data_IF_628455427962
#
_entry.id   IF_628455427962
#
_cell.length_a   1.000
_cell.length_b   1.000
_cell.length_c   1.000
_cell.angle_alpha   90.00
_cell.angle_beta   90.00
_cell.angle_gamma   90.00
#
_symmetry.space_group_name_H-M   'P 1'
#
loop_
_entity.id
_entity.type
_entity.pdbx_description
1 polymer ?
#
# COMPACT_ATOMS: atom_id res chain seq x y z
N UNK A 1 13.93 2.93 -13.40
CA UNK A 1 13.03 2.74 -12.41
C UNK A 1 11.81 1.60 -12.67
N UNK A 2 11.31 1.38 -11.53
CA UNK A 2 10.11 0.07 -11.90
C UNK A 2 9.17 0.48 -10.58
N UNK A 3 8.19 0.78 -11.25
CA UNK A 3 7.19 1.60 -10.19
C UNK A 3 6.01 -0.17 -10.00
N UNK A 4 5.13 -0.05 -9.18
CA UNK A 4 4.53 -1.04 -8.95
C UNK A 4 3.32 0.49 -7.68
N UNK A 5 1.88 -0.55 -8.13
CA UNK A 5 1.43 0.43 -7.70
C UNK A 5 0.07 -0.75 -7.12
N UNK A 6 -0.42 -0.57 -6.02
CA UNK A 6 -0.88 -1.61 -4.82
C UNK A 6 -2.25 -0.76 -4.29
N UNK A 7 -3.56 -1.23 -5.03
CA UNK A 7 -4.23 -0.26 -4.57
C UNK A 7 -5.91 -1.00 -5.41
N UNK A 8 -7.11 -0.48 -5.63
CA UNK A 8 -8.13 -0.90 -5.60
C UNK A 8 -8.44 0.08 -6.61
N UNK A 9 -9.38 -0.51 -7.94
CA UNK A 9 -10.20 0.41 -9.00
C UNK A 9 -10.80 0.99 -8.14
N UNK A 10 -11.43 1.37 -6.71
CA UNK A 10 -12.19 2.53 -6.17
C UNK A 10 -11.95 3.25 -5.75
N UNK A 11 -10.55 3.54 -5.69
CA UNK A 11 -9.83 4.14 -4.61
C UNK A 11 -9.52 5.63 -5.47
N UNK A 12 -9.91 6.62 -4.85
CA UNK A 12 -9.49 8.13 -5.85
C UNK A 12 -8.06 8.16 -5.71
N UNK A 13 -7.53 8.11 -4.64
CA UNK A 13 -5.85 8.36 -4.79
C UNK A 13 -5.22 7.42 -6.00
N UNK A 14 -5.36 5.98 -5.27
CA UNK A 14 -5.13 5.05 -6.32
C UNK A 14 -5.12 5.39 -7.99
N UNK A 15 -6.28 5.93 -8.30
CA UNK A 15 -6.14 6.53 -9.66
C UNK A 15 -5.36 8.19 -10.24
N UNK A 16 -5.26 8.54 -9.13
CA UNK A 16 -4.70 9.68 -8.78
C UNK A 16 -3.19 9.59 -9.06
N UNK A 17 -2.40 8.18 -8.54
CA UNK A 17 -1.14 7.91 -8.49
C UNK A 17 -0.84 7.02 -9.66
N UNK A 18 -2.54 6.47 -10.30
CA UNK A 18 -2.14 5.79 -11.85
C UNK A 18 -1.43 7.25 -12.44
N UNK A 19 -2.37 8.23 -12.60
CA UNK A 19 -2.46 9.77 -13.51
C UNK A 19 -0.94 10.02 -13.46
N UNK A 20 -0.56 10.42 -12.00
CA UNK A 20 0.24 11.07 -11.88
C UNK A 20 1.64 10.67 -12.88
N UNK A 21 1.87 9.11 -12.89
CA UNK A 21 2.93 8.33 -13.99
C UNK A 21 2.45 8.69 -14.72
N UNK A 22 1.22 7.97 -15.26
CA UNK A 22 0.87 8.10 -16.94
C UNK A 22 1.37 9.45 -17.40
N UNK A 23 0.98 10.64 -17.04
CA UNK A 23 1.08 11.77 -17.50
C UNK A 23 2.56 12.45 -17.59
N UNK A 24 3.43 11.86 -17.21
CA UNK A 24 4.95 11.75 -16.82
C UNK A 24 5.64 10.62 -17.72
N UNK A 25 4.92 9.99 -18.38
CA UNK A 25 4.76 8.70 -19.29
C UNK A 25 6.08 7.49 -18.47
N UNK A 26 5.99 7.82 -17.49
CA UNK A 26 6.60 6.25 -16.80
C UNK A 26 5.46 5.45 -16.42
N UNK A 27 6.22 4.36 -17.12
CA UNK A 27 5.59 2.64 -17.23
C UNK A 27 5.22 2.69 -15.66
N UNK A 28 4.06 2.00 -14.94
CA UNK A 28 3.76 1.36 -13.93
C UNK A 28 3.37 0.37 -13.95
N UNK A 29 3.28 -0.83 -13.22
CA UNK A 29 2.80 -2.23 -13.31
C UNK A 29 1.58 -1.46 -12.00
N UNK A 30 0.31 -1.86 -12.72
CA UNK A 30 -0.67 -2.04 -11.41
C UNK A 30 -1.50 -3.20 -10.74
N UNK A 31 -1.21 -3.20 -9.46
CA UNK A 31 -1.44 -4.57 -8.81
C UNK A 31 -3.07 -4.08 -8.10
N UNK A 32 -4.26 -4.59 -8.63
CA UNK A 32 -5.04 -4.61 -8.28
C UNK A 32 -5.50 -6.13 -7.06
N UNK A 33 -5.48 -4.86 -5.70
CA UNK A 33 -5.75 -6.09 -4.37
C UNK A 33 -7.05 -7.05 -4.06
N UNK A 34 -7.68 -6.86 -5.16
CA UNK A 34 -8.91 -7.80 -5.37
C UNK A 34 -8.93 -8.83 -6.07
N UNK A 35 -7.96 -8.75 -6.84
CA UNK A 35 -7.59 -9.90 -7.86
C UNK A 35 -6.53 -10.55 -7.27
N UNK A 36 -5.44 -9.52 -6.69
CA UNK A 36 -4.27 -10.63 -6.34
C UNK A 36 -3.36 -9.62 -5.49
N UNK A 37 -3.37 -10.01 -4.15
CA UNK A 37 -3.08 -9.62 -2.74
C UNK A 37 -1.41 -9.57 -3.05
N UNK A 38 -0.46 -8.33 -1.71
CA UNK A 38 0.65 -8.96 -1.83
C UNK A 38 1.05 -9.90 -0.97
N UNK A 39 2.45 -10.53 -1.73
CA UNK A 39 2.76 -11.34 -0.72
C UNK A 39 3.49 -11.29 0.12
N UNK A 40 4.24 -12.24 1.47
CA UNK A 40 4.92 -11.92 2.27
C UNK A 40 5.94 -10.77 2.02
N UNK A 41 6.45 -11.18 1.24
CA UNK A 41 8.50 -10.50 0.94
C UNK A 41 7.72 -8.78 0.46
N UNK A 42 6.65 -8.74 -0.73
CA UNK A 42 6.27 -7.37 -0.72
C UNK A 42 5.47 -6.66 0.03
N UNK A 43 4.73 -7.54 1.03
CA UNK A 43 4.60 -6.55 2.46
C UNK A 43 5.67 -6.33 3.48
N UNK A 44 6.75 -7.10 3.68
CA UNK A 44 7.58 -6.96 4.36
C UNK A 44 8.42 -5.88 4.12
N UNK A 45 8.78 -5.79 2.54
CA UNK A 45 9.41 -4.70 1.90
C UNK A 45 8.70 -3.38 2.16
N UNK A 46 7.28 -3.25 1.77
CA UNK A 46 6.81 -1.96 1.68
C UNK A 46 6.73 -1.71 3.12
N UNK A 47 6.57 -2.29 4.14
CA UNK A 47 6.80 -1.99 5.95
C UNK A 47 8.12 -1.60 6.09
N UNK A 48 8.88 -1.90 5.66
CA UNK A 48 10.31 -1.89 6.54
C UNK A 48 10.48 -0.25 5.75
N UNK A 49 10.30 0.18 4.12
CA UNK A 49 10.24 1.21 3.56
C UNK A 49 9.15 2.33 4.20
N UNK A 50 8.23 2.15 4.76
CA UNK A 50 7.46 3.40 5.52
C UNK A 50 7.78 3.33 6.46
N UNK A 51 8.26 2.57 7.43
CA UNK A 51 8.90 2.52 9.03
C UNK A 51 8.21 2.05 9.66
N UNK A 52 7.09 0.98 9.79
CA UNK A 52 6.32 0.28 10.19
C UNK A 52 5.15 -0.20 9.61
N UNK A 53 4.58 -1.08 10.68
CA UNK A 53 3.14 -1.52 9.82
C UNK A 53 1.67 -0.46 10.25
N UNK A 54 2.00 0.30 11.47
CA UNK A 54 0.81 1.10 11.36
C UNK A 54 0.59 1.62 10.40
N UNK A 55 1.73 2.34 9.96
CA UNK A 55 1.42 3.31 8.69
C UNK A 55 1.26 2.87 7.44
N UNK A 56 0.78 1.32 7.34
CA UNK A 56 0.26 0.57 5.99
C UNK A 56 -1.57 0.67 6.44
N UNK A 57 -1.40 0.57 7.46
CA UNK A 57 -2.95 0.63 7.82
C UNK A 57 -3.81 1.99 7.64
N UNK A 58 -5.12 1.39 7.16
CA UNK A 58 -6.34 2.78 7.03
C UNK A 58 -7.04 2.73 7.92
N UNK A 59 -6.68 3.92 8.39
CA UNK A 59 -7.73 4.57 9.44
C UNK A 59 -9.22 4.38 9.30
N UNK A 60 -9.82 4.35 7.98
CA UNK A 60 -10.91 4.15 7.91
C UNK A 60 -11.76 3.47 6.95
N UNK A 61 -10.54 2.26 7.01
CA UNK A 61 -11.54 0.81 6.61
C UNK A 61 -12.88 0.58 6.88
N UNK A 62 -13.48 -0.11 6.12
CA UNK A 62 -14.90 -0.40 6.25
C UNK A 62 -14.99 -1.74 7.54
N UNK A 63 -13.46 -2.20 7.05
CA UNK A 63 -13.72 -3.83 8.17
C UNK A 63 -13.12 -3.15 9.05
N UNK A 64 -13.68 -2.38 10.12
CA UNK A 64 -13.29 -1.66 11.65
C UNK A 64 -13.11 -2.68 12.71
N UNK A 65 -13.94 -3.97 12.67
CA UNK A 65 -13.46 -4.79 13.82
C UNK A 65 -12.02 -5.41 13.04
N UNK A 66 -11.90 -5.71 11.65
CA UNK A 66 -10.35 -6.42 11.99
C UNK A 66 -8.84 -4.97 12.20
N UNK A 67 -9.76 -4.39 11.58
CA UNK A 67 -8.38 -3.05 11.82
C UNK A 67 -8.59 -2.88 13.32
N UNK A 68 -9.25 -2.83 14.28
CA UNK A 68 -8.79 -2.67 15.25
C UNK A 68 -8.66 -3.62 16.16
N UNK A 69 -8.65 -4.98 16.04
CA UNK A 69 -7.99 -6.23 16.02
C UNK A 69 -6.44 -5.96 15.97
N UNK A 70 -6.17 -5.57 14.72
CA UNK A 70 -4.89 -5.78 14.62
C UNK A 70 -3.98 -4.52 15.62
N UNK A 71 -4.80 -3.51 15.33
CA UNK A 71 -3.78 -2.33 16.31
C UNK A 71 -4.05 -2.73 17.55
N UNK A 72 -4.46 -3.68 18.24
CA UNK A 72 -4.46 -4.45 19.95
C UNK A 72 -3.41 -6.17 19.56
N UNK A 73 -2.91 -6.17 18.83
CA UNK A 73 -1.98 -7.45 18.75
C UNK A 73 -0.51 -6.81 18.27
N UNK A 74 0.42 -7.61 19.31
CA UNK A 74 1.83 -7.55 18.95
C UNK A 74 2.23 -7.52 17.80
N UNK A 75 3.43 -6.52 17.56
CA UNK A 75 3.70 -6.54 16.14
C UNK A 75 4.31 -7.45 15.49
N UNK A 76 4.94 -8.46 15.59
CA UNK A 76 4.52 -9.61 14.95
C UNK A 76 2.99 -10.51 14.20
N UNK A 77 2.38 -10.22 15.20
CA UNK A 77 0.93 -11.12 14.97
C UNK A 77 0.23 -9.78 14.73
N UNK A 78 0.66 -8.74 14.71
CA UNK A 78 0.01 -7.46 13.08
C UNK A 78 0.36 -8.02 12.05
N UNK A 79 1.56 -8.28 11.78
CA UNK A 79 2.12 -8.74 10.51
C UNK A 79 1.41 -9.79 9.70
N UNK A 80 1.38 -11.02 10.44
CA UNK A 80 0.06 -11.99 9.65
C UNK A 80 -0.96 -11.98 9.85
N UNK A 81 -1.70 -10.60 10.67
CA UNK A 81 -2.77 -10.91 10.51
C UNK A 81 -3.12 -9.86 9.27
N UNK A 82 -2.52 -8.61 9.08
CA UNK A 82 -2.80 -7.86 8.01
C UNK A 82 -2.18 -8.59 6.60
N UNK A 83 -1.70 -9.81 6.56
CA UNK A 83 -1.17 -10.29 5.56
C UNK A 83 -2.47 -11.27 4.98
N UNK A 84 -3.20 -11.60 5.70
CA UNK A 84 -4.33 -12.37 5.52
C UNK A 84 -5.76 -11.67 5.41
N UNK A 85 -5.44 -10.01 5.57
CA UNK A 85 -6.90 -9.24 5.49
C UNK A 85 -5.98 -8.00 5.01
N UNK A 86 -5.95 -7.88 4.01
CA UNK A 86 -5.45 -6.90 3.06
C UNK A 86 -6.45 -5.90 2.79
N UNK A 87 -7.47 -6.31 2.87
CA UNK A 87 -8.91 -5.17 2.76
C UNK A 87 -8.76 -3.98 3.84
N UNK A 88 -7.86 -4.20 5.06
CA UNK A 88 -7.72 -2.97 5.76
C UNK A 88 -6.28 -1.86 4.96
N UNK A 89 -5.91 -2.66 4.38
CA UNK A 89 -4.68 -1.69 3.87
C UNK A 89 -4.72 -0.24 3.55
N UNK A 90 -3.91 0.52 3.70
CA UNK A 90 -3.90 2.06 3.37
C UNK A 90 -3.81 1.87 1.85
N UNK A 91 -4.23 2.87 0.88
CA UNK A 91 -3.82 2.86 -0.49
C UNK A 91 -3.92 4.39 -1.26
N UNK A 92 -3.20 4.63 -2.41
CA UNK A 92 -2.46 3.38 -3.08
C UNK A 92 -1.20 3.19 -2.34
N UNK A 93 -0.35 1.93 -2.26
CA UNK A 93 0.81 1.50 -1.72
C UNK A 93 1.80 1.52 -2.99
N UNK A 94 2.80 2.74 -3.31
CA UNK A 94 3.79 2.81 -4.36
C UNK A 94 5.30 2.24 -4.10
N UNK A 95 5.30 1.26 -4.64
CA UNK A 95 6.84 0.93 -4.21
C UNK A 95 7.89 1.18 -5.67
N UNK A 96 8.99 1.57 -5.72
CA UNK A 96 9.78 1.65 -6.52
C UNK A 96 11.43 1.01 -5.89
N UNK A 97 11.47 -0.49 -6.28
CA UNK A 97 12.51 -1.06 -5.91
C UNK A 97 12.07 -1.41 -4.00
N UNK A 98 13.50 -0.90 -3.31
CA UNK A 98 13.27 -1.00 -1.86
C UNK A 98 12.54 0.62 -1.18
N UNK A 99 12.43 1.84 -2.19
CA UNK A 99 11.43 2.73 -1.43
C UNK A 99 10.16 2.38 -1.97
N UNK A 100 8.83 3.14 -0.95
CA UNK A 100 7.83 2.62 -1.02
C UNK A 100 7.10 3.94 -0.36
N UNK A 101 5.84 4.47 -0.87
CA UNK A 101 5.03 5.61 -0.01
C UNK A 101 3.64 4.78 0.48
N UNK A 102 2.67 5.62 0.90
CA UNK A 102 1.58 5.39 1.57
C UNK A 102 0.47 6.45 1.19
N UNK A 103 -0.54 6.28 0.31
CA UNK A 103 -1.39 7.06 -0.25
C UNK A 103 -0.89 8.58 -1.55
N UNK A 104 -1.31 9.53 -2.28
CA UNK A 104 -0.96 10.23 -3.15
C UNK A 104 0.10 10.75 -2.69
N UNK A 105 1.31 10.51 -3.10
CA UNK A 105 2.75 11.45 -2.63
C UNK A 105 3.35 11.94 -3.93
N UNK A 106 2.62 12.70 -4.62
CA UNK A 106 3.84 13.58 -5.58
C UNK A 106 5.27 14.47 -5.18
N UNK A 107 5.04 15.09 -4.15
CA UNK A 107 6.22 15.14 -3.59
C UNK A 107 7.21 14.35 -3.35
N UNK A 108 7.10 12.97 -2.87
CA UNK A 108 8.23 11.70 -2.77
C UNK A 108 8.63 11.49 -4.43
N UNK A 109 7.21 11.26 -4.90
CA UNK A 109 7.45 10.66 -6.10
C UNK A 109 8.11 11.41 -6.90
N UNK A 110 8.68 12.76 -7.38
CA UNK A 110 8.64 13.87 -8.28
C UNK A 110 10.64 13.83 -7.98
N UNK A 111 11.06 13.22 -6.55
CA UNK A 111 12.39 12.93 -6.42
C UNK A 111 12.69 11.23 -6.74
N UNK A 112 12.04 10.38 -7.06
CA UNK A 112 12.30 8.83 -7.62
C UNK A 112 12.93 9.49 -8.80
#
# INVERSE_FOLDING_TARGET
MNIQIFGTKKSFDTKKAQRYFKERRIKVQFIDLKEKEMSKGELTSVMQAVGGIDKLLNPKAKDEETLALIQHLTPSQRFDKLLENQQVLAEPIVRNGKKATVGYRPDVWGAW
#
